data_IF_362645985482
#
_entry.id   IF_362645985482
#
_cell.length_a   1.000
_cell.length_b   1.000
_cell.length_c   1.000
_cell.angle_alpha   90.00
_cell.angle_beta   90.00
_cell.angle_gamma   90.00
#
_symmetry.space_group_name_H-M   'P 1'
#
loop_
_entity.id
_entity.type
_entity.pdbx_description
1 polymer ?
#
# COMPACT_ATOMS: atom_id res chain seq x y z
N UNK A 1 33.09 12.43 -8.14
CA UNK A 1 31.79 10.91 -9.10
C UNK A 1 31.01 11.12 -7.56
N UNK A 2 30.03 11.91 -7.34
CA UNK A 2 29.06 11.57 -6.09
C UNK A 2 27.81 10.54 -6.27
N UNK A 3 28.69 9.29 -5.54
CA UNK A 3 27.72 8.23 -5.29
C UNK A 3 26.36 8.94 -4.74
N UNK A 4 25.17 9.31 -5.36
CA UNK A 4 23.89 9.65 -4.52
C UNK A 4 23.33 8.45 -4.21
N UNK A 5 23.58 8.32 -2.82
CA UNK A 5 23.42 7.11 -2.27
C UNK A 5 21.46 7.45 -2.22
N UNK A 6 20.72 7.14 -2.62
CA UNK A 6 19.11 7.35 -2.31
C UNK A 6 18.97 6.24 -1.61
N UNK A 7 18.90 6.32 -0.34
CA UNK A 7 18.43 5.38 0.91
C UNK A 7 16.74 4.53 0.42
N UNK A 8 17.35 3.22 0.41
CA UNK A 8 16.28 2.22 0.13
C UNK A 8 15.39 2.46 1.52
N UNK A 9 14.15 2.42 0.96
CA UNK A 9 13.31 2.32 1.82
C UNK A 9 12.76 0.94 2.56
N UNK A 10 13.89 0.41 3.82
CA UNK A 10 14.01 -0.56 4.18
C UNK A 10 12.50 -1.20 4.55
N UNK A 11 11.65 -0.32 5.01
CA UNK A 11 10.16 -1.04 5.17
C UNK A 11 9.20 0.12 5.02
N UNK A 12 7.77 -0.59 4.63
CA UNK A 12 6.84 0.61 3.70
C UNK A 12 5.69 -0.16 4.86
N UNK A 13 5.56 1.31 5.67
CA UNK A 13 3.99 0.72 6.48
C UNK A 13 2.67 0.23 6.21
N UNK A 14 2.76 0.51 4.84
CA UNK A 14 1.02 0.04 4.89
C UNK A 14 0.89 -1.40 4.71
N UNK A 15 1.37 -2.21 4.64
CA UNK A 15 0.85 -3.63 5.38
C UNK A 15 2.34 -4.17 6.36
N UNK A 16 1.97 -4.16 7.63
CA UNK A 16 2.01 -5.21 8.80
C UNK A 16 1.23 -6.52 9.43
N UNK A 17 1.98 -7.47 9.61
CA UNK A 17 1.67 -8.62 10.43
C UNK A 17 2.33 -8.73 11.36
N UNK A 18 1.80 -8.25 12.38
CA UNK A 18 2.28 -8.28 14.03
C UNK A 18 1.68 -9.70 14.99
N UNK A 19 2.81 -9.79 15.89
CA UNK A 19 2.54 -10.86 17.01
C UNK A 19 1.98 -9.97 17.67
N UNK A 20 0.99 -9.43 19.18
CA UNK A 20 0.95 -8.54 19.66
C UNK A 20 1.94 -8.99 20.71
N UNK A 21 2.62 -7.74 21.05
CA UNK A 21 3.33 -8.07 22.15
C UNK A 21 3.80 -6.68 23.32
N UNK A 22 2.97 -6.79 24.39
CA UNK A 22 3.26 -5.51 25.13
C UNK A 22 4.16 -4.91 25.41
N UNK A 23 5.37 -5.79 25.15
CA UNK A 23 6.90 -5.44 25.90
C UNK A 23 7.47 -4.76 24.74
N UNK A 24 7.24 -5.13 23.28
CA UNK A 24 7.44 -4.50 22.28
C UNK A 24 6.49 -3.36 21.95
N UNK A 25 5.36 -3.46 22.26
CA UNK A 25 4.09 -2.12 22.14
C UNK A 25 5.12 -1.05 23.42
N UNK A 26 5.46 -1.03 24.84
CA UNK A 26 5.77 -0.04 25.30
C UNK A 26 6.96 0.66 24.36
N UNK A 27 8.19 -0.38 24.60
CA UNK A 27 9.54 -0.21 23.94
C UNK A 27 9.12 0.80 22.63
N UNK A 28 8.21 0.40 21.78
CA UNK A 28 8.30 1.73 20.40
C UNK A 28 7.62 2.94 21.32
N UNK A 29 6.64 3.12 22.35
CA UNK A 29 5.93 4.04 22.91
C UNK A 29 7.22 4.85 23.50
N UNK A 30 8.30 3.70 24.23
CA UNK A 30 9.26 4.66 24.28
C UNK A 30 10.18 5.49 23.87
N UNK A 31 11.28 4.86 22.46
CA UNK A 31 11.04 5.30 21.35
C UNK A 31 10.76 6.77 20.85
N UNK A 32 9.42 6.83 20.58
CA UNK A 32 8.77 8.02 20.47
C UNK A 32 8.63 8.84 21.11
N UNK A 33 8.61 9.02 22.48
CA UNK A 33 8.39 9.47 23.63
C UNK A 33 10.32 10.21 23.89
N UNK A 34 10.63 9.14 23.75
CA UNK A 34 12.52 9.63 24.48
C UNK A 34 13.27 9.56 23.32
N UNK A 35 13.16 9.30 21.83
CA UNK A 35 14.22 9.19 21.09
C UNK A 35 14.26 10.43 19.91
N UNK A 36 14.90 11.58 19.93
CA UNK A 36 14.35 12.55 18.75
C UNK A 36 14.94 11.83 17.17
N UNK A 37 14.10 12.47 16.35
CA UNK A 37 14.89 12.33 15.45
C UNK A 37 15.40 13.64 14.81
N UNK A 38 16.54 13.49 13.96
CA UNK A 38 17.53 14.03 13.30
C UNK A 38 17.55 14.29 12.14
N UNK A 39 16.97 15.44 11.02
CA UNK A 39 16.93 15.20 9.54
C UNK A 39 18.03 14.96 9.15
N UNK A 40 19.21 14.96 9.29
CA UNK A 40 20.60 14.46 8.82
C UNK A 40 21.12 13.29 8.96
N UNK A 41 20.47 13.12 10.49
CA UNK A 41 21.19 11.62 11.13
C UNK A 41 20.26 10.83 11.80
N UNK A 42 19.07 10.95 11.32
CA UNK A 42 17.65 9.77 11.94
C UNK A 42 17.56 9.93 12.84
N UNK A 43 16.66 8.55 13.45
CA UNK A 43 16.15 8.43 14.50
C UNK A 43 17.47 7.75 15.73
N UNK A 44 17.36 8.86 16.90
CA UNK A 44 18.54 8.72 17.49
C UNK A 44 20.28 9.06 17.25
N UNK A 45 20.22 9.79 16.06
CA UNK A 45 21.40 9.90 15.10
C UNK A 45 22.21 8.72 14.46
N UNK A 46 21.21 7.20 14.62
CA UNK A 46 21.62 5.83 13.64
C UNK A 46 21.69 5.94 12.53
N UNK A 47 21.49 7.00 11.57
CA UNK A 47 21.52 7.20 10.13
C UNK A 47 19.90 6.43 9.87
N UNK A 48 19.04 5.76 10.33
CA UNK A 48 18.10 4.94 10.39
C UNK A 48 16.76 6.27 10.33
N UNK A 49 16.00 5.88 8.95
CA UNK A 49 15.14 7.07 8.81
C UNK A 49 14.66 8.21 7.56
N UNK A 50 16.55 7.94 7.10
CA UNK A 50 16.76 9.01 5.65
C UNK A 50 16.15 9.06 4.72
N UNK A 51 14.39 8.52 4.75
CA UNK A 51 13.96 8.99 3.35
C UNK A 51 12.33 9.53 3.54
N UNK A 52 12.14 9.36 2.82
CA UNK A 52 10.61 10.18 2.73
C UNK A 52 9.87 9.51 3.66
N UNK A 53 9.21 10.02 4.69
CA UNK A 53 8.16 8.74 5.51
C UNK A 53 8.82 8.54 6.80
N UNK A 54 10.36 8.48 6.96
CA UNK A 54 11.35 7.92 7.77
C UNK A 54 11.20 8.45 9.44
N UNK A 55 10.59 9.64 9.48
CA UNK A 55 10.13 10.25 10.52
C UNK A 55 9.15 9.22 11.80
N UNK A 56 8.17 8.36 10.44
CA UNK A 56 6.62 8.06 10.83
C UNK A 56 7.25 6.44 10.98
N UNK A 57 6.16 6.07 11.52
CA UNK A 57 6.54 4.17 11.77
C UNK A 57 7.48 3.39 10.99
N UNK A 58 7.43 3.88 9.75
CA UNK A 58 8.39 3.44 8.60
C UNK A 58 10.15 3.71 8.88
N UNK A 59 10.59 4.78 9.56
CA UNK A 59 11.53 4.54 9.86
C UNK A 59 12.06 4.26 11.70
N UNK A 60 10.98 4.22 12.41
CA UNK A 60 10.68 3.95 13.88
C UNK A 60 10.75 2.50 13.72
N UNK A 61 9.87 1.85 12.92
CA UNK A 61 10.10 0.04 13.00
C UNK A 61 11.58 -0.61 12.53
N UNK A 62 12.35 -0.35 11.60
CA UNK A 62 13.62 -0.22 11.41
C UNK A 62 14.47 -0.32 12.60
N UNK A 63 14.52 1.12 12.89
CA UNK A 63 15.26 1.83 14.34
C UNK A 63 15.19 0.82 15.43
N UNK A 64 13.71 0.36 15.63
CA UNK A 64 13.65 -0.42 16.83
C UNK A 64 14.33 -1.72 16.27
N UNK A 65 14.04 -2.40 15.10
CA UNK A 65 14.72 -3.69 15.09
C UNK A 65 16.39 -3.92 14.87
N UNK A 66 17.20 -3.27 14.75
CA UNK A 66 18.01 -2.76 14.36
C UNK A 66 19.02 -2.39 15.56
N UNK A 67 18.52 -1.73 16.40
CA UNK A 67 19.46 -0.81 17.36
C UNK A 67 18.33 -1.13 18.94
N UNK A 68 17.31 -1.24 19.02
CA UNK A 68 16.29 -1.96 20.06
C UNK A 68 16.26 -2.97 20.54
N UNK A 69 15.76 -3.76 19.88
CA UNK A 69 15.15 -5.13 20.01
C UNK A 69 16.16 -6.12 20.27
N UNK A 70 15.22 -6.70 21.66
CA UNK A 70 16.62 -7.98 22.31
C UNK A 70 16.94 -8.83 21.01
N UNK A 71 18.08 -9.37 21.57
CA UNK A 71 18.64 -10.75 20.42
C UNK A 71 17.66 -11.65 20.25
N UNK A 72 17.93 -12.09 18.96
CA UNK A 72 16.60 -13.03 18.64
C UNK A 72 15.17 -12.41 18.63
N UNK A 73 15.20 -11.15 18.72
CA UNK A 73 13.69 -10.50 17.96
C UNK A 73 14.27 -9.78 16.94
N UNK A 74 13.66 -10.26 15.52
CA UNK A 74 13.94 -9.81 14.16
C UNK A 74 11.78 -9.90 13.55
N UNK A 75 12.43 -9.20 11.83
CA UNK A 75 11.03 -8.85 11.27
C UNK A 75 11.30 -9.53 10.20
N UNK A 76 10.46 -9.57 9.27
CA UNK A 76 10.60 -10.27 7.92
C UNK A 76 10.07 -9.61 6.39
N UNK A 77 10.86 -9.28 6.22
CA UNK A 77 10.34 -8.24 4.72
C UNK A 77 9.89 -9.07 3.77
N UNK A 78 8.16 -8.81 3.17
CA UNK A 78 7.59 -9.57 2.31
C UNK A 78 7.77 -9.02 0.95
N UNK A 79 7.15 -9.45 -0.12
CA UNK A 79 7.15 -8.75 -1.08
C UNK A 79 6.56 -7.68 -1.60
N UNK A 80 7.03 -6.63 -1.61
CA UNK A 80 5.74 -5.49 -1.81
C UNK A 80 4.88 -5.57 -3.08
N UNK A 81 5.41 -6.24 -4.19
CA UNK A 81 4.86 -6.64 -5.53
C UNK A 81 3.11 -7.11 -5.23
N UNK A 82 3.17 -7.93 -4.01
CA UNK A 82 2.35 -8.79 -3.81
C UNK A 82 1.76 -8.42 -2.38
N UNK A 83 2.39 -7.92 -1.51
CA UNK A 83 2.07 -7.21 -0.57
C UNK A 83 1.94 -5.94 -0.28
N UNK A 84 0.96 -4.93 -0.44
CA UNK A 84 1.39 -3.51 0.02
C UNK A 84 1.74 -3.00 -1.71
N UNK A 85 0.33 -3.13 -2.93
CA UNK A 85 1.11 -3.17 -3.89
C UNK A 85 0.73 -1.53 -4.30
N UNK A 86 1.78 -0.79 -4.82
CA UNK A 86 1.39 0.79 -4.78
C UNK A 86 1.43 1.07 -6.50
N UNK A 87 1.97 -0.03 -7.00
CA UNK A 87 2.05 0.52 -8.47
C UNK A 87 3.33 1.53 -9.08
N UNK A 88 4.35 2.16 -8.00
CA UNK A 88 5.08 2.92 -7.91
C UNK A 88 6.20 2.70 -8.83
N UNK A 89 6.54 0.99 -8.98
CA UNK A 89 7.71 0.81 -9.79
C UNK A 89 7.50 -0.54 -10.87
N UNK A 90 8.48 -0.82 -11.61
CA UNK A 90 7.84 -1.54 -12.61
C UNK A 90 7.73 -2.96 -12.06
N UNK A 91 8.24 -3.51 -11.19
CA UNK A 91 8.35 -4.82 -10.53
C UNK A 91 6.50 -5.02 -9.73
N UNK A 92 5.74 -3.64 -9.36
CA UNK A 92 4.75 -3.83 -8.50
C UNK A 92 3.43 -3.33 -9.92
N UNK A 93 3.98 -2.90 -11.01
CA UNK A 93 3.30 -2.57 -12.51
C UNK A 93 3.02 -4.05 -13.02
N UNK A 94 4.31 -4.82 -13.48
CA UNK A 94 4.27 -6.18 -14.14
C UNK A 94 3.63 -7.52 -13.10
N UNK A 95 3.56 -7.16 -12.16
CA UNK A 95 2.83 -8.27 -11.40
C UNK A 95 1.03 -8.44 -11.65
N UNK A 96 0.55 -9.73 -11.88
CA UNK A 96 -0.78 -10.40 -12.10
C UNK A 96 -1.34 -10.19 -10.81
N UNK A 97 -2.98 -9.50 -11.32
CA UNK A 97 -3.82 -9.29 -10.36
C UNK A 97 -3.73 -10.53 -9.27
N UNK A 98 -4.01 -11.25 -10.05
CA UNK A 98 -4.44 -12.20 -9.31
C UNK A 98 -3.55 -13.21 -7.71
N UNK A 99 -2.10 -12.15 -8.01
CA UNK A 99 -1.08 -12.69 -7.60
C UNK A 99 -1.06 -11.46 -5.99
N UNK A 100 -1.43 -10.16 -6.68
CA UNK A 100 -2.15 -9.26 -5.47
C UNK A 100 -2.66 -9.54 -4.47
N UNK A 101 -2.24 -9.67 -3.14
CA UNK A 101 -3.06 -9.97 -1.69
C UNK A 101 -3.01 -8.59 -1.01
N UNK A 102 -2.54 -7.38 -1.09
CA UNK A 102 -3.50 -6.19 -0.68
C UNK A 102 -2.51 -5.20 -1.83
N UNK A 103 -3.25 -4.02 -1.70
CA UNK A 103 -3.07 -2.78 -2.63
C UNK A 103 -2.82 -1.48 -1.50
N UNK A 104 -1.81 -0.60 -2.02
CA UNK A 104 -2.43 0.66 -1.27
C UNK A 104 -2.19 1.73 -2.49
N UNK A 105 -3.33 2.25 -2.26
CA UNK A 105 -3.73 3.34 -3.42
C UNK A 105 -3.39 4.66 -2.80
N UNK A 106 -2.12 4.45 -3.50
CA UNK A 106 -1.27 6.03 -3.16
C UNK A 106 -0.98 6.35 -4.57
N UNK A 107 -0.59 5.69 -5.45
CA UNK A 107 -0.61 6.46 -7.21
C UNK A 107 -1.72 5.99 -7.88
N UNK A 108 -2.07 4.78 -7.77
CA UNK A 108 -3.59 5.07 -7.91
C UNK A 108 -4.41 5.84 -7.11
N UNK A 109 -5.54 6.64 -8.43
CA UNK A 109 -6.12 7.03 -7.56
C UNK A 109 -7.20 6.32 -6.74
N UNK A 110 -7.42 6.81 -5.47
CA UNK A 110 -8.76 5.82 -4.53
C UNK A 110 -9.96 5.73 -4.96
N UNK A 111 -10.75 4.39 -5.17
CA UNK A 111 -11.41 3.94 -5.61
C UNK A 111 -12.72 4.80 -4.90
N UNK A 112 -12.70 5.08 -3.88
CA UNK A 112 -13.74 5.91 -3.11
C UNK A 112 -14.03 7.29 -3.45
N UNK A 113 -12.84 7.86 -4.05
CA UNK A 113 -13.36 8.85 -4.58
C UNK A 113 -14.18 9.86 -5.79
N UNK A 114 -13.82 8.41 -6.15
CA UNK A 114 -14.70 8.35 -8.13
C UNK A 114 -14.15 9.18 -8.71
N UNK A 115 -12.68 9.19 -8.73
CA UNK A 115 -11.79 9.70 -10.21
C UNK A 115 -11.37 8.91 -10.59
N UNK A 116 -10.44 9.31 -12.03
CA UNK A 116 -10.53 8.57 -13.35
C UNK A 116 -9.27 7.29 -12.71
N UNK A 117 -9.35 6.18 -12.61
CA UNK A 117 -8.35 5.50 -13.18
C UNK A 117 -6.61 6.39 -13.72
N UNK A 118 -5.74 5.99 -13.41
CA UNK A 118 -4.82 6.78 -14.41
C UNK A 118 -4.16 5.70 -15.44
N UNK A 119 -4.66 6.49 -16.57
CA UNK A 119 -4.56 6.51 -18.01
C UNK A 119 -3.27 5.36 -18.63
N UNK A 120 -2.33 5.67 -17.93
CA UNK A 120 -0.78 4.92 -17.87
C UNK A 120 -0.48 3.86 -17.10
N UNK A 121 -1.27 2.99 -16.48
CA UNK A 121 -1.35 2.35 -15.28
C UNK A 121 -2.44 1.48 -15.21
N UNK A 122 -2.38 0.16 -16.40
CA UNK A 122 -3.57 -0.51 -16.42
C UNK A 122 -3.83 -1.24 -15.42
N UNK A 123 -2.87 -1.50 -14.58
CA UNK A 123 -3.19 -2.49 -12.62
C UNK A 123 -4.01 -1.54 -11.95
N UNK A 124 -3.68 -0.19 -12.04
CA UNK A 124 -4.93 0.87 -11.34
C UNK A 124 -6.15 0.51 -11.43
N UNK A 125 -6.55 0.50 -12.91
CA UNK A 125 -7.88 -0.11 -13.05
C UNK A 125 -8.37 -1.19 -12.13
N UNK A 126 -7.62 -2.38 -12.65
CA UNK A 126 -7.68 -3.47 -12.18
C UNK A 126 -8.24 -3.54 -10.56
N UNK A 127 -7.14 -2.79 -9.77
CA UNK A 127 -6.86 -3.03 -9.23
C UNK A 127 -7.83 -2.08 -8.05
N UNK A 128 -9.08 -1.33 -8.62
CA UNK A 128 -9.82 -0.27 -8.35
C UNK A 128 -11.34 -1.30 -8.37
N UNK A 129 -11.65 -1.82 -9.58
CA UNK A 129 -12.33 -3.05 -10.49
C UNK A 129 -12.65 -3.91 -8.81
N UNK A 130 -11.42 -4.73 -8.72
CA UNK A 130 -11.16 -5.44 -7.64
C UNK A 130 -11.52 -4.92 -6.18
N UNK A 131 -11.71 -3.73 -5.77
CA UNK A 131 -11.62 -3.00 -4.77
C UNK A 131 -13.31 -3.00 -4.63
N UNK A 132 -13.96 -2.37 -5.73
CA UNK A 132 -15.74 -2.42 -5.60
C UNK A 132 -16.44 -3.55 -5.49
N UNK A 133 -15.32 -4.70 -5.87
CA UNK A 133 -16.04 -6.52 -6.10
C UNK A 133 -16.12 -6.55 -4.67
N UNK A 134 -14.85 -6.44 -4.02
CA UNK A 134 -14.75 -6.52 -2.40
C UNK A 134 -15.74 -6.37 -1.49
N UNK A 135 -15.90 -4.63 -2.05
CA UNK A 135 -16.70 -3.81 -1.26
C UNK A 135 -18.39 -4.41 -1.49
N UNK A 136 -18.92 -4.89 -2.63
CA UNK A 136 -20.07 -4.97 -2.65
C UNK A 136 -19.85 -6.59 -2.18
N UNK A 137 -19.31 -7.41 -2.09
CA UNK A 137 -18.97 -8.75 -1.36
C UNK A 137 -19.45 -8.26 0.24
N UNK A 138 -18.32 -7.50 1.00
CA UNK A 138 -18.60 -7.01 2.19
C UNK A 138 -19.76 -6.76 2.55
N UNK A 139 -20.16 -5.91 1.95
CA UNK A 139 -21.62 -5.24 2.08
C UNK A 139 -22.78 -6.40 2.20
N UNK A 140 -22.98 -7.51 1.32
CA UNK A 140 -23.70 -8.51 1.10
C UNK A 140 -23.52 -9.11 2.05
N UNK A 141 -22.24 -9.92 2.30
CA UNK A 141 -21.67 -10.50 3.88
C UNK A 141 -22.57 -10.07 5.69
N UNK A 142 -22.59 -8.70 5.43
CA UNK A 142 -22.84 -7.58 6.13
C UNK A 142 -24.11 -7.49 6.52
N UNK A 143 -24.68 -7.69 5.65
CA UNK A 143 -26.53 -7.91 4.80
C UNK A 143 -26.96 -6.20 5.09
N UNK A 144 -26.08 -5.09 4.12
CA UNK A 144 -25.70 -3.77 3.84
C UNK A 144 -26.30 -3.52 2.88
N UNK A 145 -27.10 -2.82 2.69
CA UNK A 145 -27.26 -2.12 1.24
C UNK A 145 -26.44 -1.92 0.15
N UNK A 146 -26.65 -2.36 -1.15
CA UNK A 146 -25.20 -2.36 -1.98
C UNK A 146 -25.19 -0.61 -2.22
N UNK A 147 -24.26 0.10 -2.22
CA UNK A 147 -24.21 1.42 -2.94
C UNK A 147 -23.28 1.60 -4.26
N UNK A 148 -24.20 1.56 -4.88
CA UNK A 148 -23.74 2.40 -6.28
C UNK A 148 -22.01 2.86 -6.27
N UNK A 149 -21.03 2.63 -7.20
CA UNK A 149 -19.53 3.13 -7.24
C UNK A 149 -19.73 4.62 -6.43
N UNK A 150 -19.91 5.54 -7.69
CA UNK A 150 -19.54 7.29 -7.00
C UNK A 150 -21.42 7.52 -7.34
N UNK A 151 -22.28 7.49 -6.13
CA UNK A 151 -23.50 8.09 -5.70
C UNK A 151 -23.72 9.08 -6.29
N UNK A 152 -22.89 10.22 -5.81
CA UNK A 152 -22.91 12.00 -6.15
C UNK A 152 -22.83 11.93 -8.13
N UNK A 153 -22.54 10.93 -8.06
CA UNK A 153 -21.72 11.11 -10.17
C UNK A 153 -20.01 11.03 -10.38
N UNK A 154 -20.10 10.73 -11.55
CA UNK A 154 -18.22 10.96 -11.35
C UNK A 154 -17.89 12.13 -11.69
N UNK A 155 -16.98 12.46 -11.54
CA UNK A 155 -15.53 13.83 -11.98
C UNK A 155 -15.64 13.67 -13.10
N UNK A 156 -15.21 14.55 -13.92
CA UNK A 156 -15.03 14.43 -14.99
C UNK A 156 -13.88 13.85 -15.44
N UNK A 157 -13.18 13.70 -14.86
CA UNK A 157 -11.64 12.57 -14.91
C UNK A 157 -11.93 11.10 -14.31
N UNK A 158 -13.26 10.74 -13.88
CA UNK A 158 -13.19 9.41 -13.65
C UNK A 158 -14.56 8.83 -14.92
N UNK A 159 -13.72 7.80 -15.18
CA UNK A 159 -14.16 6.46 -15.96
C UNK A 159 -14.90 5.24 -15.16
N UNK A 160 -15.94 5.24 -14.98
CA UNK A 160 -16.94 4.21 -14.40
C UNK A 160 -16.32 2.77 -15.03
N UNK A 161 -15.79 2.09 -14.17
CA UNK A 161 -15.70 0.51 -14.56
C UNK A 161 -16.28 -0.24 -15.48
N UNK A 162 -17.50 -0.23 -15.14
CA UNK A 162 -18.36 -0.78 -16.12
C UNK A 162 -18.48 -0.57 -18.14
N UNK A 163 -17.54 0.84 -17.77
CA UNK A 163 -16.96 1.36 -19.56
C UNK A 163 -16.12 0.49 -19.62
N UNK A 164 -14.71 0.12 -18.34
CA UNK A 164 -14.13 -0.02 -18.44
C UNK A 164 -13.66 -1.40 -18.76
N UNK A 165 -14.63 -2.30 -18.97
CA UNK A 165 -14.76 -3.61 -18.94
C UNK A 165 -14.60 -4.16 -20.62
N UNK A 166 -13.70 -5.03 -20.78
CA UNK A 166 -13.31 -5.54 -22.20
C UNK A 166 -14.92 -5.85 -22.88
N UNK A 167 -15.24 -5.55 -23.68
CA UNK A 167 -16.81 -5.86 -23.91
C UNK A 167 -16.75 -7.58 -24.47
N UNK A 168 -17.68 -8.22 -23.95
CA UNK A 168 -17.71 -9.64 -24.14
C UNK A 168 -17.38 -10.27 -25.06
N UNK A 169 -16.12 -10.55 -25.52
CA UNK A 169 -15.92 -11.09 -26.91
C UNK A 169 -17.21 -11.94 -27.17
N UNK A 170 -17.79 -11.61 -28.04
CA UNK A 170 -18.99 -11.84 -28.70
C UNK A 170 -18.78 -13.34 -28.80
N UNK A 171 -19.32 -14.13 -28.49
CA UNK A 171 -19.50 -15.75 -28.79
C UNK A 171 -19.86 -15.56 -30.37
N UNK A 172 -18.68 -16.56 -30.97
CA UNK A 172 -18.60 -16.69 -32.58
C UNK A 172 -20.00 -17.69 -32.77
N UNK A 173 -20.82 -17.17 -33.26
CA UNK A 173 -22.30 -17.96 -33.21
C UNK A 173 -21.66 -18.94 -34.12
N UNK A 174 -21.33 -20.10 -34.13
CA UNK A 174 -21.19 -21.08 -34.81
C UNK A 174 -22.01 -21.48 -35.98
N UNK A 175 -21.68 -22.09 -37.33
CA UNK A 175 -22.72 -22.52 -38.30
C UNK A 175 -23.63 -23.22 -38.33
#
# INVERSE_FOLDING_TARGET
MGNSYTPVMPVQGGFLVVRPDPEVFQDLVQIVKRTSFYPSKGWGGSMIGLFWGGVNVQGILPYYYERRAPAGVSYRSVDRSVYNNMVDRPSCQAVDISQVRSAHFTNCQKPWECLYPHPKQPLCSRLAERWFEMRTRAESALGLPHKEACPTGFRSDYTPITLLAPKSSEEPQGP
#
